data_IF_315732131368
#
_entry.id   IF_315732131368
#
_cell.length_a   1.000
_cell.length_b   1.000
_cell.length_c   1.000
_cell.angle_alpha   90.00
_cell.angle_beta   90.00
_cell.angle_gamma   90.00
#
_symmetry.space_group_name_H-M   'P 1'
#
loop_
_entity.id
_entity.type
_entity.pdbx_description
1 polymer ?
#
# COMPACT_ATOMS: atom_id res chain seq x y z
N UNK A 1 92.39 -21.61 -75.94
CA UNK A 1 92.19 -21.81 -74.74
C UNK A 1 91.71 -20.84 -74.11
N UNK A 2 93.38 -19.34 -74.22
CA UNK A 2 92.58 -18.43 -73.81
C UNK A 2 91.75 -17.61 -74.43
N UNK A 3 91.62 -17.45 -75.37
CA UNK A 3 90.16 -16.45 -76.04
C UNK A 3 88.39 -17.22 -74.98
N UNK A 4 88.53 -18.39 -75.35
CA UNK A 4 87.97 -18.91 -74.48
C UNK A 4 87.27 -18.80 -73.03
N UNK A 5 88.22 -18.14 -72.23
CA UNK A 5 88.39 -17.93 -71.13
C UNK A 5 87.99 -16.27 -70.59
N UNK A 6 88.30 -15.75 -71.36
CA UNK A 6 88.40 -14.06 -71.33
C UNK A 6 86.83 -13.94 -71.54
N UNK A 7 85.91 -14.78 -72.55
CA UNK A 7 84.49 -14.95 -72.70
C UNK A 7 83.79 -14.91 -72.09
N UNK A 8 84.38 -16.19 -70.92
CA UNK A 8 83.88 -16.64 -69.56
C UNK A 8 83.96 -15.58 -68.37
N UNK A 9 85.13 -14.81 -68.59
CA UNK A 9 84.77 -14.32 -67.66
C UNK A 9 84.33 -12.66 -67.82
N UNK A 10 84.18 -12.66 -69.20
CA UNK A 10 83.47 -11.30 -69.29
C UNK A 10 81.63 -11.46 -69.28
N UNK A 11 81.38 -12.37 -69.17
CA UNK A 11 79.43 -13.24 -69.46
C UNK A 11 79.68 -13.31 -67.87
N UNK A 12 80.77 -13.63 -67.19
CA UNK A 12 80.32 -14.07 -65.38
C UNK A 12 80.25 -12.41 -64.51
N UNK A 13 81.17 -11.33 -65.06
CA UNK A 13 80.98 -10.16 -64.93
C UNK A 13 79.92 -9.39 -65.17
N UNK A 14 79.50 -9.60 -66.07
CA UNK A 14 78.07 -8.70 -66.65
C UNK A 14 76.90 -9.22 -65.96
N UNK A 15 76.89 -10.57 -65.92
CA UNK A 15 76.18 -11.49 -65.32
C UNK A 15 76.42 -10.99 -63.04
N UNK A 16 77.06 -10.98 -63.20
CA UNK A 16 77.48 -10.01 -61.59
C UNK A 16 77.11 -8.35 -61.38
N UNK A 17 77.03 -7.96 -62.76
CA UNK A 17 76.79 -6.79 -62.87
C UNK A 17 75.05 -6.47 -62.80
N UNK A 18 74.72 -7.25 -63.77
CA UNK A 18 72.82 -7.10 -63.92
C UNK A 18 72.22 -7.56 -62.27
N UNK A 19 72.89 -9.08 -61.57
CA UNK A 19 72.38 -9.24 -60.36
C UNK A 19 72.72 -7.86 -59.29
N UNK A 20 73.57 -7.43 -59.40
CA UNK A 20 73.84 -6.23 -58.46
C UNK A 20 72.65 -4.90 -59.02
N UNK A 21 72.88 -4.86 -60.00
CA UNK A 21 71.43 -3.96 -60.60
C UNK A 21 70.35 -4.31 -59.95
N UNK A 22 69.80 -5.28 -60.46
CA UNK A 22 68.57 -6.14 -59.73
C UNK A 22 68.60 -6.34 -58.53
N UNK A 23 69.65 -6.27 -57.82
CA UNK A 23 69.27 -6.55 -56.43
C UNK A 23 69.59 -4.70 -56.02
N UNK A 24 69.91 -3.81 -56.06
CA UNK A 24 69.65 -2.32 -55.94
C UNK A 24 68.88 -2.16 -56.45
N UNK A 25 67.88 -2.32 -57.55
CA UNK A 25 66.95 -1.93 -57.82
C UNK A 25 65.50 -2.49 -56.70
N UNK A 26 65.81 -3.89 -56.66
CA UNK A 26 64.78 -5.09 -55.78
C UNK A 26 64.73 -4.34 -53.83
N UNK A 27 65.60 -3.09 -53.96
CA UNK A 27 65.83 -2.47 -52.62
C UNK A 27 64.60 -1.69 -53.40
N UNK A 28 63.55 -1.83 -53.08
CA UNK A 28 62.19 -0.76 -53.16
C UNK A 28 62.57 0.84 -52.27
N UNK A 29 61.97 1.77 -53.11
CA UNK A 29 62.29 2.81 -52.52
C UNK A 29 61.55 3.11 -51.09
N UNK A 30 61.20 2.21 -50.49
CA UNK A 30 60.21 1.81 -49.26
C UNK A 30 61.14 2.85 -47.62
N UNK A 31 61.49 3.87 -47.94
CA UNK A 31 62.06 4.40 -46.58
C UNK A 31 60.96 4.96 -45.51
N UNK A 32 61.27 3.82 -44.36
CA UNK A 32 60.25 3.81 -43.24
C UNK A 32 61.02 5.24 -42.61
N UNK A 33 59.96 5.86 -42.74
CA UNK A 33 59.59 7.51 -42.35
C UNK A 33 59.72 7.69 -40.98
N UNK A 34 58.73 7.04 -40.48
CA UNK A 34 58.44 6.46 -38.99
C UNK A 34 57.99 5.17 -38.63
N UNK A 35 58.49 4.48 -37.54
CA UNK A 35 57.69 3.02 -37.40
C UNK A 35 56.67 2.92 -36.59
N UNK A 36 55.41 2.64 -37.04
CA UNK A 36 54.54 2.89 -35.92
C UNK A 36 54.67 2.18 -34.48
N UNK A 37 54.77 3.33 -33.46
CA UNK A 37 55.04 2.80 -32.10
C UNK A 37 53.64 3.01 -31.43
N UNK A 38 53.15 1.71 -30.67
CA UNK A 38 51.92 1.99 -30.57
C UNK A 38 51.81 2.24 -28.89
N UNK A 39 50.74 3.62 -28.84
CA UNK A 39 51.29 3.96 -27.76
C UNK A 39 50.86 3.29 -26.40
N UNK A 40 51.64 3.12 -25.29
CA UNK A 40 51.41 2.56 -23.88
C UNK A 40 50.17 2.64 -23.58
N UNK A 41 49.44 4.20 -23.75
CA UNK A 41 48.08 4.45 -23.20
C UNK A 41 47.08 4.10 -24.16
N UNK A 42 45.72 3.53 -23.60
CA UNK A 42 44.81 3.29 -24.36
C UNK A 42 44.25 4.58 -25.13
N UNK A 43 44.21 5.07 -26.60
CA UNK A 43 43.70 6.71 -26.67
C UNK A 43 41.97 6.67 -26.63
N UNK A 44 41.50 5.29 -26.98
CA UNK A 44 39.96 4.99 -26.95
C UNK A 44 39.47 3.52 -26.17
N UNK A 45 38.09 3.72 -25.32
CA UNK A 45 37.50 4.32 -24.98
C UNK A 45 37.95 5.81 -23.45
N UNK A 46 37.99 6.42 -23.71
CA UNK A 46 38.09 7.61 -22.23
C UNK A 46 36.94 7.01 -21.19
N UNK A 47 37.47 6.23 -20.07
CA UNK A 47 36.86 5.20 -19.42
C UNK A 47 36.34 6.40 -18.50
N UNK A 48 37.10 7.50 -17.82
CA UNK A 48 36.74 8.28 -17.30
C UNK A 48 35.59 9.31 -17.61
N UNK A 49 35.73 9.79 -18.68
CA UNK A 49 34.44 10.39 -19.61
C UNK A 49 32.80 9.60 -19.65
N UNK A 50 33.37 8.71 -19.84
CA UNK A 50 32.06 7.26 -19.89
C UNK A 50 31.77 6.52 -18.25
N UNK A 51 31.87 7.31 -17.37
CA UNK A 51 31.83 6.71 -15.91
C UNK A 51 31.21 7.80 -15.81
N UNK A 52 31.68 9.11 -15.67
CA UNK A 52 31.25 10.49 -15.52
C UNK A 52 29.54 10.72 -16.37
N UNK A 53 30.20 10.58 -17.34
CA UNK A 53 28.34 10.56 -18.43
C UNK A 53 27.52 10.13 -18.09
N UNK A 54 28.08 8.64 -17.89
CA UNK A 54 27.23 7.32 -17.33
C UNK A 54 26.98 7.73 -16.01
N UNK A 55 27.17 8.16 -15.27
CA UNK A 55 26.80 8.82 -14.00
C UNK A 55 25.82 9.91 -13.95
N UNK A 56 26.14 10.71 -14.77
CA UNK A 56 25.31 11.98 -14.40
C UNK A 56 23.70 11.21 -15.49
N UNK A 57 23.90 10.44 -16.29
CA UNK A 57 22.73 10.41 -17.30
C UNK A 57 21.98 9.55 -16.39
N UNK A 58 22.01 8.48 -15.70
CA UNK A 58 21.59 7.79 -14.98
C UNK A 58 21.21 8.40 -13.33
N UNK A 59 21.69 9.87 -13.04
CA UNK A 59 21.03 10.71 -11.88
C UNK A 59 19.67 11.24 -12.39
N UNK A 60 19.91 12.06 -14.12
CA UNK A 60 18.91 12.20 -14.68
C UNK A 60 17.52 12.11 -14.76
N UNK A 61 18.02 10.15 -15.33
CA UNK A 61 16.77 9.23 -15.26
C UNK A 61 16.35 8.71 -13.99
N UNK A 62 17.27 8.78 -12.81
CA UNK A 62 16.63 8.64 -11.46
C UNK A 62 15.13 9.57 -11.28
N UNK A 63 15.97 11.10 -11.15
CA UNK A 63 15.18 12.10 -10.90
C UNK A 63 13.65 12.36 -11.89
N UNK A 64 14.32 11.93 -13.16
CA UNK A 64 13.03 12.04 -13.58
C UNK A 64 11.93 10.59 -13.22
N UNK A 65 12.46 9.62 -13.14
CA UNK A 65 11.44 8.89 -12.65
C UNK A 65 10.69 8.56 -11.30
N UNK A 66 10.99 9.30 -10.45
CA UNK A 66 10.95 9.59 -9.30
C UNK A 66 9.94 10.87 -9.59
N UNK A 67 10.28 12.18 -10.29
CA UNK A 67 9.03 12.89 -10.95
C UNK A 67 7.98 12.48 -11.26
N UNK A 68 8.27 11.27 -12.44
CA UNK A 68 7.22 10.82 -12.69
C UNK A 68 6.52 9.93 -12.25
N UNK A 69 7.04 9.35 -11.62
CA UNK A 69 5.70 8.59 -10.24
C UNK A 69 5.19 9.09 -8.92
N UNK A 70 5.50 10.85 -8.80
CA UNK A 70 5.17 11.49 -7.97
C UNK A 70 3.98 12.27 -8.72
N UNK A 71 4.08 12.66 -9.71
CA UNK A 71 3.40 13.73 -11.11
C UNK A 71 2.08 12.36 -11.37
N UNK A 72 2.31 10.71 -11.51
CA UNK A 72 1.52 9.97 -11.41
C UNK A 72 0.21 9.46 -10.68
N UNK A 73 0.83 9.98 -8.72
CA UNK A 73 0.48 9.46 -7.87
C UNK A 73 -0.61 10.72 -7.32
N UNK A 74 -1.64 10.24 -7.79
CA UNK A 74 -3.06 10.91 -7.99
C UNK A 74 -3.86 10.48 -6.23
N UNK A 75 -3.20 11.04 -4.91
CA UNK A 75 -4.06 10.66 -4.16
C UNK A 75 -4.76 12.20 -3.56
N UNK A 76 -5.91 11.86 -2.36
CA UNK A 76 -6.01 13.10 -1.56
C UNK A 76 -5.06 13.65 -1.11
N UNK A 77 -5.37 14.56 -0.97
CA UNK A 77 -3.91 15.39 -0.41
C UNK A 77 -4.54 16.55 0.56
N UNK A 78 -5.75 16.63 0.36
CA UNK A 78 -6.29 17.90 1.29
C UNK A 78 -8.13 17.78 1.01
N UNK A 79 -8.49 18.10 2.24
CA UNK A 79 -10.06 17.83 2.76
C UNK A 79 -10.63 18.73 1.35
N UNK A 80 -10.33 20.28 1.10
CA UNK A 80 -10.75 20.70 -0.25
C UNK A 80 -10.78 20.05 -1.18
N UNK A 81 -10.33 19.15 -1.72
CA UNK A 81 -9.99 18.35 -3.23
C UNK A 81 -11.71 17.43 -3.41
N UNK A 82 -12.34 17.42 -1.91
CA UNK A 82 -13.70 16.51 -2.11
C UNK A 82 -14.62 16.77 -2.07
N UNK A 83 -14.35 18.57 -1.17
CA UNK A 83 -15.49 19.24 -1.23
C UNK A 83 -15.80 19.75 -2.74
N UNK A 84 -14.91 20.18 -3.48
CA UNK A 84 -14.98 20.48 -4.85
C UNK A 84 -15.80 19.87 -5.40
N UNK A 85 -15.73 18.50 -5.12
CA UNK A 85 -16.62 17.23 -6.20
C UNK A 85 -18.20 17.21 -5.51
N UNK A 86 -18.40 18.20 -4.07
CA UNK A 86 -19.89 17.95 -4.00
C UNK A 86 -19.54 16.69 -2.78
N UNK A 87 -18.66 16.29 -2.12
CA UNK A 87 -18.66 15.47 -1.03
C UNK A 87 -18.19 16.12 0.46
N UNK A 88 -18.51 16.51 1.29
CA UNK A 88 -19.00 16.43 2.44
C UNK A 88 -18.14 16.30 3.16
N UNK A 89 -16.85 16.92 3.98
CA UNK A 89 -16.05 16.09 5.00
C UNK A 89 -16.05 16.56 6.07
N UNK A 90 -16.77 15.47 6.75
CA UNK A 90 -16.93 15.67 8.37
C UNK A 90 -15.71 16.02 9.51
N UNK A 91 -15.04 15.10 9.15
CA UNK A 91 -13.66 15.42 10.04
C UNK A 91 -12.32 14.85 9.40
N UNK A 92 -11.13 15.50 9.93
CA UNK A 92 -9.74 15.33 9.57
C UNK A 92 -9.08 14.22 10.47
N UNK A 93 -8.74 12.93 10.92
CA UNK A 93 -8.42 11.93 12.05
C UNK A 93 -6.77 12.16 11.93
N UNK A 94 -5.80 12.34 12.81
CA UNK A 94 -4.71 12.75 12.69
C UNK A 94 -4.77 11.21 12.82
N UNK A 95 -2.85 10.71 12.39
CA UNK A 95 -2.35 9.77 13.05
C UNK A 95 -2.30 9.61 14.50
N UNK A 96 -1.93 8.70 14.78
CA UNK A 96 -1.84 8.81 16.76
C UNK A 96 -0.55 8.18 16.43
N UNK A 97 0.30 9.10 17.20
CA UNK A 97 1.56 8.57 17.43
C UNK A 97 1.87 7.80 18.45
N UNK A 98 0.97 7.54 19.69
CA UNK A 98 1.25 7.25 20.67
C UNK A 98 0.90 5.59 20.08
N UNK A 99 -0.46 5.40 19.29
CA UNK A 99 -0.53 3.85 18.42
C UNK A 99 0.61 3.59 17.98
N UNK A 100 1.54 4.20 16.93
CA UNK A 100 1.79 3.90 16.14
C UNK A 100 3.47 3.61 16.96
N UNK A 101 4.15 3.85 17.70
CA UNK A 101 4.74 3.74 18.77
C UNK A 101 5.12 2.33 19.23
N UNK A 102 2.92 2.23 19.91
CA UNK A 102 3.16 0.77 20.78
C UNK A 102 3.18 -0.04 19.28
N UNK A 103 2.62 -0.38 18.31
CA UNK A 103 2.44 -1.31 17.23
C UNK A 103 4.15 -1.95 16.75
N UNK A 104 4.83 -0.07 16.91
CA UNK A 104 6.16 -0.62 16.70
C UNK A 104 6.95 -1.39 17.54
N UNK A 105 6.88 -1.28 18.44
CA UNK A 105 7.50 -1.89 19.41
C UNK A 105 7.06 -3.42 19.68
N UNK A 106 5.96 -3.49 19.21
CA UNK A 106 4.91 -4.73 19.66
C UNK A 106 5.71 -5.80 18.44
N UNK A 107 5.70 -5.33 16.83
CA UNK A 107 6.33 -5.63 15.78
C UNK A 107 7.90 -6.46 16.14
N UNK A 108 8.77 -5.42 16.89
CA UNK A 108 10.14 -5.50 16.92
C UNK A 108 10.04 -6.50 18.45
N UNK A 109 9.16 -6.57 19.34
CA UNK A 109 9.32 -7.90 20.28
C UNK A 109 8.51 -9.42 19.66
N UNK A 110 8.23 -9.26 18.61
CA UNK A 110 7.60 -10.68 17.64
C UNK A 110 8.85 -11.09 17.26
N UNK A 111 10.01 -10.41 16.48
CA UNK A 111 11.24 -11.24 16.44
C UNK A 111 12.19 -11.37 17.28
N UNK A 112 12.25 -10.94 18.38
CA UNK A 112 13.08 -11.53 19.53
C UNK A 112 12.05 -12.79 20.51
N UNK A 113 12.53 -13.57 20.26
CA UNK A 113 12.16 -15.04 20.80
C UNK A 113 11.54 -15.46 22.04
N UNK A 114 11.95 -14.33 22.99
CA UNK A 114 11.98 -14.60 24.06
C UNK A 114 10.30 -14.37 24.90
N UNK A 115 9.24 -14.02 24.08
CA UNK A 115 8.23 -13.66 24.99
C UNK A 115 6.94 -13.84 24.17
N UNK A 116 6.61 -15.59 23.53
CA UNK A 116 5.25 -16.17 22.92
C UNK A 116 4.00 -15.78 23.85
N UNK A 117 4.40 -15.46 25.11
CA UNK A 117 3.06 -15.93 26.09
C UNK A 117 2.40 -14.51 26.63
N UNK A 118 3.27 -13.27 26.44
CA UNK A 118 2.58 -11.75 27.17
C UNK A 118 2.00 -11.00 25.52
N UNK A 119 0.80 -11.08 26.16
CA UNK A 119 -0.29 -9.48 25.72
C UNK A 119 -0.92 -10.23 24.23
N UNK A 120 -2.13 -10.88 24.44
CA UNK A 120 -3.20 -10.52 23.42
C UNK A 120 -3.72 -9.49 22.78
N UNK A 121 -4.03 -8.18 23.98
CA UNK A 121 -4.15 -7.68 24.29
C UNK A 121 -3.96 -6.02 23.11
N UNK A 122 -4.78 -6.32 22.24
CA UNK A 122 -4.48 -5.13 21.11
C UNK A 122 -4.66 -3.70 21.99
N UNK A 123 -3.74 -2.82 21.94
CA UNK A 123 -4.56 -1.04 22.52
C UNK A 123 -5.52 -0.47 21.79
N UNK A 124 -6.95 -0.46 22.95
CA UNK A 124 -7.47 0.52 22.27
C UNK A 124 -7.56 1.35 22.84
N UNK A 125 -7.39 2.55 20.94
CA UNK A 125 -7.05 4.22 21.55
C UNK A 125 -8.00 4.99 22.85
N UNK A 126 -8.87 4.60 22.40
CA UNK A 126 -10.61 5.54 22.90
C UNK A 126 -10.54 5.58 24.22
N UNK A 127 -9.76 4.47 24.69
CA UNK A 127 -9.39 3.47 26.50
C UNK A 127 -8.51 3.79 27.07
N UNK A 128 -7.40 3.31 26.31
CA UNK A 128 -5.80 3.37 26.48
C UNK A 128 -5.21 4.97 26.69
N UNK A 129 -5.50 5.59 25.80
CA UNK A 129 -5.12 6.91 25.36
C UNK A 129 -6.35 7.95 25.10
N UNK A 130 -7.60 8.28 25.99
CA UNK A 130 -8.75 9.01 25.25
C UNK A 130 -8.16 10.75 25.21
N UNK A 131 -6.91 10.99 25.65
CA UNK A 131 -6.61 12.26 25.13
C UNK A 131 -6.04 12.54 24.03
N UNK A 132 -6.02 11.59 23.07
CA UNK A 132 -5.00 11.48 21.74
C UNK A 132 -5.77 11.94 20.80
N UNK A 133 -4.95 12.70 20.08
CA UNK A 133 -5.15 14.03 18.80
C UNK A 133 -6.06 13.38 18.19
N UNK A 134 -6.00 11.87 17.99
CA UNK A 134 -6.97 11.37 16.80
C UNK A 134 -8.45 10.86 17.06
N UNK A 135 -8.48 10.79 18.89
CA UNK A 135 -9.85 10.37 19.35
C UNK A 135 -10.45 11.70 19.72
N UNK A 136 -9.74 13.09 19.59
CA UNK A 136 -10.84 13.90 19.53
C UNK A 136 -10.84 14.22 18.16
N UNK A 137 -10.40 14.05 17.32
CA UNK A 137 -10.79 14.30 16.18
C UNK A 137 -12.34 13.43 16.07
N UNK A 138 -12.45 12.44 16.71
CA UNK A 138 -13.72 11.52 16.68
C UNK A 138 -15.10 12.05 17.31
N UNK A 139 -14.55 12.70 18.44
CA UNK A 139 -15.09 13.45 19.08
C UNK A 139 -15.87 14.68 18.49
N UNK A 140 -15.02 15.48 17.75
CA UNK A 140 -15.61 16.04 16.70
C UNK A 140 -16.49 15.85 15.71
N UNK A 141 -16.11 14.60 14.99
CA UNK A 141 -16.83 13.69 14.21
C UNK A 141 -18.10 13.38 14.82
N UNK A 142 -18.33 12.82 15.98
CA UNK A 142 -19.38 12.30 16.45
C UNK A 142 -20.38 13.28 16.57
N UNK A 143 -19.80 14.96 16.60
CA UNK A 143 -20.99 15.88 17.05
C UNK A 143 -21.47 16.17 15.88
N UNK A 144 -20.43 16.04 14.40
CA UNK A 144 -21.09 16.53 13.13
C UNK A 144 -22.12 15.22 12.60
N UNK A 145 -21.91 14.21 12.68
CA UNK A 145 -22.63 13.01 12.77
C UNK A 145 -23.76 13.34 13.14
N UNK A 146 -23.88 13.84 14.99
CA UNK A 146 -25.24 13.77 15.10
C UNK A 146 -26.11 14.81 14.31
N UNK A 147 -25.89 15.64 14.02
CA UNK A 147 -26.64 16.58 13.36
C UNK A 147 -26.94 16.02 11.75
N UNK A 148 -25.83 15.58 11.09
CA UNK A 148 -26.19 14.56 10.06
C UNK A 148 -27.37 13.42 9.98
N UNK A 149 -27.09 12.67 10.67
CA UNK A 149 -28.47 12.07 11.16
C UNK A 149 -29.59 12.22 11.79
N UNK A 150 -30.13 13.50 11.74
CA UNK A 150 -30.79 13.94 12.39
C UNK A 150 -32.17 13.78 11.58
N UNK A 151 -31.75 13.87 10.15
CA UNK A 151 -32.44 13.77 9.03
C UNK A 151 -32.90 12.52 8.31
N UNK A 152 -32.34 11.78 9.09
CA UNK A 152 -32.38 10.40 8.22
C UNK A 152 -33.61 8.86 8.76
N UNK A 153 -33.97 8.47 7.94
CA UNK A 153 -35.14 7.14 8.17
C UNK A 153 -34.44 6.35 9.46
N UNK A 154 -33.22 5.99 10.05
CA UNK A 154 -33.13 5.05 10.78
C UNK A 154 -31.90 5.75 11.61
N UNK A 155 -31.18 5.14 12.62
CA UNK A 155 -30.20 5.41 13.35
C UNK A 155 -28.89 4.86 13.10
N UNK A 156 -28.78 4.10 11.93
CA UNK A 156 -27.76 2.72 11.49
C UNK A 156 -27.32 3.89 10.76
N UNK A 157 -25.16 3.29 10.83
CA UNK A 157 -24.47 4.44 10.32
C UNK A 157 -23.90 3.10 9.76
N UNK A 158 -23.79 3.02 8.54
CA UNK A 158 -22.94 1.92 7.61
C UNK A 158 -21.11 3.30 7.90
N UNK A 159 -19.87 2.50 7.97
CA UNK A 159 -18.79 3.12 7.79
C UNK A 159 -17.95 2.11 6.58
N UNK A 160 -17.48 2.93 5.81
CA UNK A 160 -16.68 2.08 4.52
C UNK A 160 -15.27 3.07 4.14
N UNK A 161 -14.85 2.30 3.18
CA UNK A 161 -14.01 3.18 2.80
C UNK A 161 -13.44 2.65 1.64
N UNK A 162 -12.64 3.69 0.68
CA UNK A 162 -11.89 3.38 -0.92
C UNK A 162 -11.28 2.34 -1.13
N UNK A 163 -10.63 2.01 -0.07
CA UNK A 163 -9.62 0.90 0.26
C UNK A 163 -8.93 0.16 1.21
N UNK A 164 -8.50 -0.92 1.00
CA UNK A 164 -7.91 -1.85 1.99
C UNK A 164 -7.39 -0.53 2.94
N UNK A 165 -7.27 -1.07 3.89
CA UNK A 165 -6.13 -0.44 5.00
C UNK A 165 -6.15 1.13 5.29
N UNK A 166 -7.27 1.90 5.07
CA UNK A 166 -7.96 2.98 4.52
C UNK A 166 -7.89 3.27 6.49
N UNK A 167 -8.05 2.47 7.36
CA UNK A 167 -8.55 3.03 8.61
C UNK A 167 -9.94 2.84 9.24
N UNK A 168 -10.66 2.39 8.26
CA UNK A 168 -12.55 2.08 8.47
C UNK A 168 -12.63 1.93 10.07
N UNK A 169 -11.91 0.39 10.71
CA UNK A 169 -12.33 -0.07 11.56
C UNK A 169 -11.55 0.63 13.08
N UNK A 170 -10.60 1.43 12.53
CA UNK A 170 -10.26 2.11 13.94
C UNK A 170 -11.13 2.99 13.84
N UNK A 171 -11.86 3.75 12.70
CA UNK A 171 -12.35 5.16 13.03
C UNK A 171 -13.99 4.83 13.31
N UNK A 172 -14.46 3.53 13.46
CA UNK A 172 -16.12 2.63 13.74
C UNK A 172 -15.87 2.37 14.79
N UNK A 173 -14.63 1.79 15.12
CA UNK A 173 -14.32 1.20 16.59
C UNK A 173 -14.20 2.65 17.80
N UNK A 174 -13.38 3.33 17.23
CA UNK A 174 -13.40 4.69 18.16
C UNK A 174 -14.62 5.47 18.47
N UNK A 175 -15.41 5.14 17.47
CA UNK A 175 -16.40 6.37 17.09
C UNK A 175 -17.07 5.84 18.22
N UNK A 176 -17.92 4.34 18.08
CA UNK A 176 -18.75 3.31 19.05
C UNK A 176 -18.55 3.41 20.02
N UNK A 177 -17.12 3.77 20.74
CA UNK A 177 -16.43 4.18 22.00
C UNK A 177 -16.92 5.45 22.96
N UNK A 178 -16.45 6.54 21.89
CA UNK A 178 -16.68 7.73 21.91
C UNK A 178 -18.31 7.99 22.44
N UNK A 179 -19.16 7.32 21.71
CA UNK A 179 -20.62 7.40 21.54
C UNK A 179 -21.23 6.79 23.26
N UNK A 180 -20.61 5.88 22.86
CA UNK A 180 -21.29 4.68 24.25
C UNK A 180 -20.67 5.55 25.62
N UNK A 181 -19.45 5.90 25.76
CA UNK A 181 -18.83 7.24 26.79
C UNK A 181 -19.92 8.37 26.82
N UNK A 182 -20.89 8.44 26.54
CA UNK A 182 -22.58 9.46 26.65
C UNK A 182 -23.50 8.93 26.97
N UNK A 183 -22.93 7.91 27.71
CA UNK A 183 -24.73 6.75 27.93
C UNK A 183 -25.48 6.37 26.77
N UNK A 184 -25.21 6.39 25.64
CA UNK A 184 -25.73 5.81 25.02
C UNK A 184 -25.63 4.43 24.36
N UNK A 185 -26.61 3.65 24.27
CA UNK A 185 -26.43 2.23 23.33
C UNK A 185 -25.99 2.07 22.17
N UNK A 186 -24.81 1.96 21.92
CA UNK A 186 -24.35 1.13 20.92
C UNK A 186 -24.27 0.14 20.56
N UNK A 187 -24.57 -0.69 19.65
CA UNK A 187 -24.06 -2.00 18.68
C UNK A 187 -23.09 -1.59 17.54
N UNK A 188 -22.09 -2.52 17.54
CA UNK A 188 -21.07 -2.71 16.85
C UNK A 188 -20.93 -4.20 15.77
N UNK A 189 -21.31 -3.83 14.59
CA UNK A 189 -22.12 -4.81 13.50
C UNK A 189 -20.15 -5.10 12.41
N UNK A 190 -19.56 -5.86 12.79
CA UNK A 190 -18.33 -6.41 11.94
C UNK A 190 -18.70 -7.17 10.76
N UNK A 191 -19.34 -6.57 9.48
CA UNK A 191 -20.06 -6.88 8.21
C UNK A 191 -19.06 -7.65 7.43
N UNK A 192 -17.27 -7.00 7.57
CA UNK A 192 -16.70 -7.23 6.88
C UNK A 192 -16.29 -8.57 6.81
N UNK A 193 -17.29 -10.13 6.33
CA UNK A 193 -16.77 -11.00 6.25
C UNK A 193 -16.02 -11.87 6.09
N UNK A 194 -15.48 -11.22 5.17
CA UNK A 194 -13.78 -11.70 4.93
C UNK A 194 -12.67 -11.32 5.60
N UNK A 195 -12.62 -10.43 6.17
CA UNK A 195 -11.24 -9.91 6.63
C UNK A 195 -11.41 -9.12 7.63
N UNK A 196 -12.70 -9.02 8.41
CA UNK A 196 -12.98 -8.41 9.99
C UNK A 196 -12.31 -9.22 10.73
N UNK A 197 -11.55 -7.82 11.76
CA UNK A 197 -10.99 -7.98 12.71
C UNK A 197 -11.25 -7.81 14.26
N UNK A 198 -12.03 -7.66 14.29
CA UNK A 198 -13.01 -6.61 15.02
C UNK A 198 -13.14 -7.49 16.65
N UNK A 199 -13.21 -8.81 16.51
CA UNK A 199 -13.06 -9.50 17.69
C UNK A 199 -11.55 -9.62 18.10
N UNK A 200 -10.75 -9.61 17.27
CA UNK A 200 -9.02 -9.21 17.96
C UNK A 200 -9.09 -7.63 18.99
N UNK A 201 -9.43 -6.86 18.80
CA UNK A 201 -9.34 -5.66 18.98
C UNK A 201 -10.10 -5.51 20.34
N UNK A 202 -11.17 -5.73 20.15
CA UNK A 202 -12.34 -6.28 21.54
C UNK A 202 -12.05 -7.42 22.74
N UNK A 203 -11.32 -7.95 21.64
CA UNK A 203 -11.16 -9.11 22.89
C UNK A 203 -12.00 -10.37 23.10
N UNK A 204 -12.86 -10.08 22.10
CA UNK A 204 -13.96 -11.55 22.22
C UNK A 204 -14.14 -12.32 21.55
N UNK A 205 -14.89 -13.43 22.06
CA UNK A 205 -14.92 -14.59 20.70
C UNK A 205 -15.71 -14.31 19.05
N UNK A 206 -14.89 -15.07 18.19
CA UNK A 206 -15.17 -15.41 17.35
C UNK A 206 -15.95 -16.66 16.63
N UNK A 207 -16.10 -17.28 17.80
CA UNK A 207 -16.83 -18.41 17.48
C UNK A 207 -18.55 -18.73 17.02
N UNK A 208 -18.96 -17.60 17.66
CA UNK A 208 -20.43 -17.23 17.37
C UNK A 208 -20.67 -15.73 17.19
N UNK A 209 -20.85 -15.00 15.89
CA UNK A 209 -21.29 -14.14 15.03
C UNK A 209 -21.90 -13.53 14.32
N UNK A 210 -21.74 -12.73 13.22
CA UNK A 210 -22.53 -12.01 12.25
C UNK A 210 -22.97 -13.67 10.83
N UNK A 211 -22.00 -14.18 10.60
CA UNK A 211 -21.77 -15.57 9.45
C UNK A 211 -22.83 -16.58 9.79
N UNK A 212 -22.62 -16.69 11.24
CA UNK A 212 -23.55 -17.91 11.92
C UNK A 212 -25.14 -17.29 12.13
N UNK A 213 -24.95 -15.97 12.46
CA UNK A 213 -26.71 -15.87 12.41
C UNK A 213 -27.52 -15.66 11.08
N UNK A 214 -26.18 -15.03 10.43
CA UNK A 214 -27.06 -14.55 8.87
C UNK A 214 -27.42 -16.50 8.24
N UNK A 215 -26.44 -17.44 8.78
CA UNK A 215 -26.32 -19.02 7.70
C UNK A 215 -27.81 -19.48 8.61
N UNK A 216 -28.64 -18.87 9.43
CA UNK A 216 -29.35 -19.59 10.85
C UNK A 216 -28.86 -20.77 11.44
N UNK A 217 -27.33 -20.75 11.87
CA UNK A 217 -26.89 -21.30 12.81
C UNK A 217 -27.18 -21.01 14.12
N UNK A 218 -27.13 -19.70 14.72
CA UNK A 218 -27.19 -19.16 15.61
C UNK A 218 -28.32 -17.99 15.86
N UNK A 219 -28.70 -17.99 17.32
CA UNK A 219 -29.82 -16.70 18.02
C UNK A 219 -28.68 -15.75 18.21
N UNK A 220 -30.03 -14.93 17.54
CA UNK A 220 -29.40 -13.16 18.22
C UNK A 220 -28.64 -13.05 19.73
N UNK A 221 -29.07 -13.51 20.47
CA UNK A 221 -28.70 -13.22 22.00
C UNK A 221 -27.62 -14.20 21.83
N UNK A 222 -26.94 -15.06 21.07
CA UNK A 222 -25.64 -16.24 21.19
C UNK A 222 -24.48 -15.15 20.53
N UNK A 223 -25.19 -14.50 19.48
CA UNK A 223 -23.71 -13.49 18.61
C UNK A 223 -23.53 -12.03 19.11
N UNK A 224 -24.79 -11.52 20.54
CA UNK A 224 -24.10 -10.10 20.77
C UNK A 224 -23.35 -10.35 22.07
N UNK A 225 -22.04 -9.98 22.28
CA UNK A 225 -21.21 -9.85 23.02
C UNK A 225 -21.00 -8.43 23.58
N UNK A 226 -20.49 -8.28 25.04
CA UNK A 226 -20.44 -7.53 25.81
C UNK A 226 -18.82 -6.71 25.66
N UNK A 227 -18.66 -5.85 24.84
CA UNK A 227 -17.19 -4.96 25.19
C UNK A 227 -17.24 -4.30 26.54
N UNK A 228 -16.87 -4.94 27.84
CA UNK A 228 -16.76 -4.34 28.80
C UNK A 228 -15.89 -2.53 29.04
N UNK A 229 -14.79 -2.96 27.89
CA UNK A 229 -13.72 -1.88 28.24
C UNK A 229 -14.26 -0.32 27.57
N UNK A 230 -15.16 -0.88 26.24
CA UNK A 230 -15.29 0.07 25.84
C UNK A 230 -17.09 0.70 25.65
N UNK A 231 -17.84 -0.34 26.56
CA UNK A 231 -18.81 -0.04 27.19
C UNK A 231 -20.16 -0.42 26.14
N UNK A 232 -19.93 -1.14 25.56
CA UNK A 232 -21.15 -1.00 23.93
C UNK A 232 -21.07 -2.29 23.41
N UNK A 233 -22.07 -2.98 22.80
CA UNK A 233 -22.16 -4.06 22.18
C UNK A 233 -21.99 -4.47 21.11
N UNK A 234 -21.45 -5.86 20.93
CA UNK A 234 -20.66 -6.18 19.86
C UNK A 234 -21.04 -7.51 18.98
N UNK A 235 -21.11 -7.35 17.73
CA UNK A 235 -21.65 -8.79 17.12
C UNK A 235 -20.44 -8.80 15.87
N UNK A 236 -19.15 -9.52 16.21
CA UNK A 236 -18.20 -10.14 15.65
C UNK A 236 -18.75 -10.72 13.82
N UNK A 237 -17.52 -10.79 13.17
CA UNK A 237 -17.73 -11.32 11.90
C UNK A 237 -18.30 -12.93 11.94
N UNK A 238 -17.93 -13.45 13.20
CA UNK A 238 -18.40 -15.08 12.87
C UNK A 238 -16.99 -15.83 11.94
N UNK A 239 -17.15 -16.94 11.69
CA UNK A 239 -16.18 -17.76 10.66
C UNK A 239 -16.12 -17.29 9.41
N UNK A 240 -15.12 -17.56 8.58
CA UNK A 240 -15.14 -17.23 7.19
C UNK A 240 -16.46 -17.83 6.13
N UNK A 241 -17.17 -16.99 5.42
CA UNK A 241 -18.31 -18.19 5.15
C UNK A 241 -17.52 -18.17 3.87
N UNK A 242 -18.17 -19.00 2.88
CA UNK A 242 -17.48 -19.70 1.65
C UNK A 242 -18.43 -18.14 0.53
N UNK A 243 -19.36 -18.03 1.03
CA UNK A 243 -20.15 -16.57 0.15
C UNK A 243 -20.69 -15.57 0.88
N UNK A 244 -19.63 -14.48 1.19
CA UNK A 244 -20.12 -13.43 2.25
C UNK A 244 -20.98 -12.88 1.62
N UNK A 245 -21.25 -12.02 0.64
CA UNK A 245 -22.34 -11.52 -0.30
C UNK A 245 -23.39 -11.96 -0.30
N UNK A 246 -23.33 -13.44 -0.54
CA UNK A 246 -25.15 -13.97 -0.50
C UNK A 246 -25.43 -13.98 0.68
N UNK A 247 -24.99 -14.15 1.81
CA UNK A 247 -24.89 -13.82 3.47
C UNK A 247 -25.85 -12.34 3.59
N UNK A 248 -25.20 -11.57 2.95
CA UNK A 248 -25.67 -10.70 3.89
C UNK A 248 -26.73 -9.58 2.96
N UNK A 249 -26.74 -10.24 1.80
CA UNK A 249 -28.00 -10.10 0.98
C UNK A 249 -29.85 -10.91 1.71
N UNK A 250 -29.17 -12.18 2.47
CA UNK A 250 -30.48 -12.76 2.78
C UNK A 250 -31.36 -11.64 3.82
N UNK A 251 -32.73 -11.82 4.32
CA UNK A 251 -33.62 -11.04 5.07
C UNK A 251 -33.35 -11.52 6.67
N UNK A 252 -32.83 -12.11 6.89
CA UNK A 252 -31.52 -12.16 8.14
C UNK A 252 -31.06 -10.63 8.21
N UNK A 253 -30.31 -10.46 7.31
CA UNK A 253 -29.81 -8.94 7.71
C UNK A 253 -30.37 -8.10 7.92
N UNK A 254 -31.50 -8.02 6.94
CA UNK A 254 -32.21 -6.79 7.10
C UNK A 254 -33.54 -6.54 8.70
N UNK A 255 -33.55 -8.07 9.04
CA UNK A 255 -34.61 -8.29 10.46
C UNK A 255 -33.49 -7.91 11.63
N UNK A 256 -31.80 -8.07 11.63
CA UNK A 256 -30.67 -8.20 12.55
C UNK A 256 -30.87 -6.09 12.46
N UNK A 257 -30.67 -5.78 11.32
CA UNK A 257 -30.63 -4.10 11.38
C UNK A 257 -32.27 -3.39 12.10
N UNK A 258 -33.41 -4.04 11.61
CA UNK A 258 -34.63 -3.30 12.02
C UNK A 258 -34.69 -3.57 13.63
N UNK A 259 -34.18 -4.65 14.14
CA UNK A 259 -33.94 -5.11 15.32
C UNK A 259 -33.10 -4.30 15.95
N UNK A 260 -31.86 -4.05 15.75
CA UNK A 260 -30.92 -3.19 16.53
C UNK A 260 -31.65 -1.84 16.61
N UNK A 261 -31.79 -1.41 15.49
CA UNK A 261 -32.81 0.11 15.36
C UNK A 261 -33.99 0.29 16.46
N UNK A 262 -34.43 -0.60 16.36
CA UNK A 262 -35.57 -0.46 17.84
C UNK A 262 -34.95 -0.76 19.22
N UNK A 263 -33.24 -1.13 19.44
CA UNK A 263 -32.75 -1.42 20.81
C UNK A 263 -31.45 -0.74 21.06
N UNK A 264 -31.26 -0.18 20.14
CA UNK A 264 -30.34 0.68 20.38
C UNK A 264 -30.14 2.66 19.80
N UNK A 265 -29.34 3.28 20.87
CA UNK A 265 -29.74 4.26 20.08
C UNK A 265 -28.56 4.74 19.09
N UNK A 266 -27.44 3.93 18.67
CA UNK A 266 -26.89 4.28 16.94
C UNK A 266 -26.42 2.51 17.09
N UNK A 267 -26.29 2.23 15.62
CA UNK A 267 -25.87 0.84 15.38
C UNK A 267 -24.64 1.21 14.13
N UNK A 268 -23.88 1.04 14.46
CA UNK A 268 -22.52 1.16 13.62
C UNK A 268 -22.07 -0.15 12.82
N UNK A 269 -21.85 -0.24 11.58
CA UNK A 269 -21.83 -1.58 10.49
C UNK A 269 -20.19 -0.95 9.71
N UNK A 270 -19.62 -1.72 10.34
CA UNK A 270 -18.50 -1.67 10.03
C UNK A 270 -18.16 -2.76 8.26
N UNK A 271 -18.02 -2.12 7.23
CA UNK A 271 -17.94 -2.92 6.32
C UNK A 271 -17.31 -3.10 5.47
N UNK A 272 -16.12 -3.87 4.22
CA UNK A 272 -14.94 -4.18 3.22
C UNK A 272 -15.53 -2.69 2.80
N UNK A 273 -14.19 -2.73 2.11
CA UNK A 273 -13.46 -1.59 1.30
C UNK A 273 -14.63 -1.48 -0.38
N UNK A 274 -15.29 -0.35 -0.33
CA UNK A 274 -16.59 -0.26 -0.95
C UNK A 274 -15.87 -0.39 -3.08
N UNK A 275 -14.55 -0.15 -3.14
CA UNK A 275 -13.82 -0.19 -4.62
C UNK A 275 -13.20 -2.23 -5.13
N UNK A 276 -13.45 -2.80 -3.57
CA UNK A 276 -12.76 -4.02 -3.54
C UNK A 276 -13.84 -4.67 -3.71
N UNK A 277 -15.24 -4.47 -3.50
CA UNK A 277 -16.19 -5.96 -3.08
C UNK A 277 -17.68 -5.04 -3.09
N UNK A 278 -18.58 -6.07 -3.47
CA UNK A 278 -19.63 -5.03 -3.78
C UNK A 278 -20.27 -5.47 -2.18
N UNK A 279 -20.47 -5.75 -0.99
CA UNK A 279 -20.82 -6.09 0.22
C UNK A 279 -21.31 -4.97 1.21
N UNK A 280 -20.41 -3.78 0.68
CA UNK A 280 -20.65 -2.68 1.35
C UNK A 280 -21.75 -1.69 0.72
N UNK A 281 -22.06 -2.20 -0.38
CA UNK A 281 -23.28 -1.50 -1.36
C UNK A 281 -24.72 -2.35 -1.50
N UNK A 282 -24.43 -3.85 -0.56
CA UNK A 282 -25.13 -4.45 -0.26
C UNK A 282 -25.59 -3.83 1.38
N UNK A 283 -25.12 -3.66 2.00
CA UNK A 283 -25.76 -2.90 3.43
C UNK A 283 -26.17 -1.79 3.18
N UNK A 284 -25.62 -1.23 2.23
CA UNK A 284 -25.98 0.69 2.50
C UNK A 284 -27.10 0.65 2.35
N UNK A 285 -27.98 -0.49 1.08
CA UNK A 285 -29.83 0.04 1.41
C UNK A 285 -30.28 0.07 2.29
N UNK A 286 -29.55 -0.44 3.47
CA UNK A 286 -31.07 -0.93 4.67
C UNK A 286 -30.48 0.57 6.01
N UNK A 287 -29.37 1.07 5.39
CA UNK A 287 -28.89 1.86 6.62
C UNK A 287 -29.16 3.37 6.32
N UNK A 288 -29.76 4.69 7.42
CA UNK A 288 -29.60 6.04 6.97
C UNK A 288 -28.82 6.47 6.81
N UNK A 289 -27.34 5.93 7.11
CA UNK A 289 -26.21 7.10 6.61
C UNK A 289 -24.85 5.91 6.66
N UNK A 290 -24.31 6.72 5.37
CA UNK A 290 -22.81 6.20 5.17
C UNK A 290 -21.92 7.24 5.44
N UNK A 291 -20.90 6.81 5.92
CA UNK A 291 -19.27 7.52 6.52
C UNK A 291 -18.46 6.73 5.35
N UNK A 292 -17.39 7.61 4.46
CA UNK A 292 -16.69 7.07 3.68
C UNK A 292 -15.14 7.54 4.46
N UNK A 293 -14.55 6.62 4.85
CA UNK A 293 -13.15 6.88 5.34
C UNK A 293 -12.14 6.74 3.91
N UNK A 294 -11.59 7.82 3.54
CA UNK A 294 -10.48 8.19 2.97
C UNK A 294 -9.04 8.41 3.81
N UNK A 295 -7.71 7.34 3.22
CA UNK A 295 -6.56 7.64 3.75
C UNK A 295 -5.92 8.79 2.65
N UNK A 296 -5.25 10.01 3.21
CA UNK A 296 -4.26 10.75 2.97
C UNK A 296 -3.51 9.68 2.02
N UNK A 297 -2.91 10.76 0.67
CA UNK A 297 -2.17 9.77 -0.31
C UNK A 297 -2.89 8.08 -0.46
N UNK A 298 -3.65 7.98 -0.77
CA UNK A 298 -4.52 6.65 -0.78
C UNK A 298 -4.92 7.26 -2.16
N UNK A 299 -4.83 6.26 -3.63
CA UNK A 299 -5.43 6.18 -4.77
C UNK A 299 -6.96 6.15 -4.36
N UNK A 300 -7.44 7.15 -4.78
CA UNK A 300 -9.19 7.07 -4.64
C UNK A 300 -9.03 6.85 -6.00
N UNK A 301 -9.37 6.04 -7.01
CA UNK A 301 -9.87 5.63 -8.33
C UNK A 301 -11.46 6.10 -8.13
N UNK A 302 -12.06 7.20 -8.50
CA UNK A 302 -12.95 7.52 -8.85
C UNK A 302 -13.42 7.06 -10.61
#
# INVERSE_FOLDING_TARGET
RQRQMCIRDRQLLNRQQELSISKSSAIGNVRIIDPAVTQPQPVKPKKALNVVLGFILGLFISVGAVLARAMLRRGVEAPEQLEEHGISVYATIPMSEWLDKRTRLRKKNLFSNQQRHRTKNIPFLAVDNPADSAVEAVRALRTSLHFAMMETENNILMITGATPDSGKTFVSSTLAAVIAQSDQKVLFIDADLRRGYSHNLFTVSNEHGLSEYLAGKDELNKVIQHFGKGGFDVITRGQVPPNPSELLMRDRMRQLLEWANDHYDLVIVDTPPMLAVSDAAVVGRSVGTSLLVARFLSLIHI
#
